data_IF_486071886835
#
_entry.id   IF_486071886835
#
_cell.length_a   1.000
_cell.length_b   1.000
_cell.length_c   1.000
_cell.angle_alpha   90.00
_cell.angle_beta   90.00
_cell.angle_gamma   90.00
#
_symmetry.space_group_name_H-M   'P 1'
#
loop_
_entity.id
_entity.type
_entity.pdbx_description
1 polymer ?
#
# COMPACT_ATOMS: atom_id res chain seq x y z
N UNK A 1 -26.84 55.19 50.20
CA UNK A 1 -26.74 56.71 49.50
C UNK A 1 -25.30 56.42 49.25
N UNK A 2 -25.34 56.33 47.76
CA UNK A 2 -25.37 57.04 46.21
C UNK A 2 -23.78 57.77 46.36
N UNK A 3 -23.55 57.13 44.74
CA UNK A 3 -22.47 57.75 44.00
C UNK A 3 -20.67 57.85 44.97
N UNK A 4 -19.52 57.36 43.77
CA UNK A 4 -19.85 58.06 42.29
C UNK A 4 -18.48 57.46 41.76
N UNK A 5 -18.67 56.71 40.27
CA UNK A 5 -17.70 56.88 39.43
C UNK A 5 -15.99 56.79 39.75
N UNK A 6 -15.18 55.94 39.44
CA UNK A 6 -14.78 55.25 38.11
C UNK A 6 -13.89 56.54 37.24
N UNK A 7 -12.92 56.59 37.06
CA UNK A 7 -11.47 56.44 35.90
C UNK A 7 -10.11 56.59 35.58
N UNK A 8 -9.67 55.88 34.97
CA UNK A 8 -8.62 55.98 34.58
C UNK A 8 -7.20 55.92 35.77
N UNK A 9 -6.35 54.48 35.23
CA UNK A 9 -5.07 54.33 34.67
C UNK A 9 -5.48 52.63 34.37
N UNK A 10 -5.00 51.97 33.68
CA UNK A 10 -4.17 52.02 32.91
C UNK A 10 -3.56 50.53 33.00
N UNK A 11 -4.03 49.62 32.24
CA UNK A 11 -3.54 48.61 31.60
C UNK A 11 -2.40 48.29 30.75
N UNK A 12 -1.36 47.72 30.71
CA UNK A 12 -0.23 47.48 30.17
C UNK A 12 -0.66 46.19 29.40
N UNK A 13 -1.29 46.35 28.49
CA UNK A 13 -0.75 45.05 27.37
C UNK A 13 0.15 44.57 26.60
N UNK A 14 0.12 43.26 26.81
CA UNK A 14 1.52 42.44 26.41
C UNK A 14 1.45 42.15 25.08
N UNK A 15 2.77 42.38 24.58
CA UNK A 15 2.90 42.40 23.20
C UNK A 15 2.25 41.46 22.32
N UNK A 16 1.64 41.50 21.77
CA UNK A 16 0.60 40.77 20.35
C UNK A 16 1.81 40.27 19.95
N UNK A 17 1.90 39.34 19.99
CA UNK A 17 2.76 38.01 18.93
C UNK A 17 2.25 37.96 17.77
N UNK A 18 2.81 38.39 16.68
CA UNK A 18 2.65 38.42 15.45
C UNK A 18 1.67 36.85 15.31
N UNK A 19 1.60 36.47 14.26
CA UNK A 19 1.14 35.32 13.66
C UNK A 19 2.32 34.95 13.12
N UNK A 20 2.90 34.10 13.10
CA UNK A 20 4.06 33.55 12.23
C UNK A 20 3.39 32.89 10.70
N UNK A 21 3.74 33.35 10.03
CA UNK A 21 3.19 33.14 8.59
C UNK A 21 2.71 31.46 8.71
N UNK A 22 2.01 30.95 9.10
CA UNK A 22 1.62 29.38 8.76
C UNK A 22 1.53 29.59 6.98
N UNK A 23 2.93 29.22 6.30
CA UNK A 23 2.98 28.94 5.35
C UNK A 23 2.02 27.95 4.71
N UNK A 24 0.84 28.42 3.79
CA UNK A 24 -0.27 27.56 3.07
C UNK A 24 0.56 26.31 2.63
N UNK A 25 -0.05 24.86 3.22
CA UNK A 25 0.95 23.53 3.13
C UNK A 25 -0.10 23.18 1.39
N UNK A 26 1.20 23.39 -0.11
CA UNK A 26 0.42 22.94 -0.89
C UNK A 26 -0.52 21.93 -0.99
N UNK A 27 -1.69 22.23 -1.73
CA UNK A 27 -2.72 21.41 -1.94
C UNK A 27 -2.12 19.87 -3.31
N UNK A 28 -2.93 18.85 -2.82
CA UNK A 28 -2.35 17.66 -3.66
C UNK A 28 -2.13 17.79 -5.08
N UNK A 29 -3.09 18.83 -5.47
CA UNK A 29 -2.60 19.16 -7.15
C UNK A 29 -1.64 19.83 -7.49
N UNK A 30 -1.15 20.66 -6.16
CA UNK A 30 -0.02 21.51 -6.69
C UNK A 30 1.41 20.54 -6.68
N UNK A 31 1.06 19.71 -5.82
CA UNK A 31 2.65 18.94 -5.85
C UNK A 31 2.34 17.43 -6.93
N UNK A 32 1.26 17.56 -7.26
CA UNK A 32 0.91 17.07 -8.84
C UNK A 32 1.42 17.47 -9.91
N UNK A 33 1.32 18.91 -9.79
CA UNK A 33 1.73 20.29 -10.93
C UNK A 33 3.03 20.03 -10.49
N UNK A 34 3.49 20.51 -9.78
CA UNK A 34 5.01 19.87 -9.53
C UNK A 34 6.17 18.75 -9.94
N UNK A 35 5.58 17.80 -9.93
CA UNK A 35 5.93 16.29 -10.24
C UNK A 35 5.77 16.75 -11.83
N UNK A 36 4.71 16.67 -12.04
CA UNK A 36 4.73 17.20 -13.78
C UNK A 36 5.58 17.86 -14.63
N UNK A 37 6.16 19.28 -14.17
CA UNK A 37 7.25 20.06 -14.12
C UNK A 37 8.35 19.98 -14.13
N UNK A 38 8.49 18.74 -13.05
CA UNK A 38 9.62 17.73 -13.21
C UNK A 38 10.22 16.86 -13.76
N UNK A 39 9.09 16.31 -14.42
CA UNK A 39 9.18 15.24 -15.50
C UNK A 39 9.45 15.66 -16.96
N UNK A 40 8.96 16.95 -17.15
CA UNK A 40 9.43 17.59 -18.01
C UNK A 40 10.89 18.53 -18.33
N UNK A 41 11.32 18.68 -16.97
CA UNK A 41 12.64 18.88 -17.34
C UNK A 41 13.57 17.63 -16.94
N UNK A 42 13.27 16.62 -16.72
CA UNK A 42 13.94 15.53 -17.11
C UNK A 42 14.15 14.81 -17.96
N UNK A 43 12.58 15.06 -18.73
CA UNK A 43 12.51 14.54 -20.10
C UNK A 43 13.50 15.44 -20.71
N UNK A 44 13.83 16.64 -20.80
CA UNK A 44 14.56 16.96 -21.55
C UNK A 44 15.72 16.96 -21.77
N UNK A 45 16.64 15.88 -20.28
CA UNK A 45 18.09 16.21 -20.07
C UNK A 45 18.31 14.72 -20.79
N UNK A 46 17.13 13.64 -21.40
CA UNK A 46 17.42 12.93 -22.51
C UNK A 46 17.68 12.89 -23.87
N UNK A 47 18.02 14.37 -23.96
CA UNK A 47 18.17 14.70 -25.15
C UNK A 47 20.05 14.96 -25.04
N UNK A 48 20.71 14.49 -25.58
CA UNK A 48 22.31 14.62 -25.49
C UNK A 48 22.57 16.01 -25.43
N UNK A 49 23.45 16.23 -24.50
CA UNK A 49 24.32 17.66 -24.31
C UNK A 49 25.61 17.86 -24.25
N UNK A 50 25.85 19.00 -24.02
CA UNK A 50 27.44 19.42 -23.56
C UNK A 50 27.71 19.31 -22.60
N UNK A 51 26.92 19.57 -21.14
CA UNK A 51 27.24 19.77 -19.84
C UNK A 51 28.62 18.73 -19.82
N UNK A 52 29.06 19.54 -18.63
CA UNK A 52 30.17 18.60 -18.18
C UNK A 52 29.54 17.73 -17.17
N UNK A 53 30.44 16.72 -17.25
CA UNK A 53 29.77 15.20 -16.28
C UNK A 53 29.05 16.03 -14.80
N UNK A 54 29.74 16.52 -14.30
CA UNK A 54 29.60 16.88 -12.69
C UNK A 54 28.40 18.07 -12.59
N UNK A 55 28.10 18.84 -13.81
CA UNK A 55 27.40 19.90 -14.05
C UNK A 55 26.21 18.71 -14.02
N UNK A 56 26.42 17.95 -15.01
CA UNK A 56 24.95 17.18 -15.37
C UNK A 56 24.58 16.82 -14.24
N UNK A 57 25.42 15.94 -13.55
CA UNK A 57 24.84 15.50 -12.39
C UNK A 57 23.76 16.59 -11.45
N UNK A 58 24.69 17.26 -11.13
CA UNK A 58 24.37 18.51 -10.39
C UNK A 58 22.87 18.52 -10.76
N UNK A 59 22.85 18.72 -12.28
CA UNK A 59 21.40 19.23 -12.23
C UNK A 59 20.33 18.51 -12.19
N UNK A 60 20.79 17.03 -12.31
CA UNK A 60 19.32 15.89 -11.94
C UNK A 60 19.21 15.46 -10.87
N UNK A 61 20.47 15.74 -9.91
CA UNK A 61 20.61 15.36 -8.41
C UNK A 61 19.55 17.12 -8.12
N UNK A 62 19.66 17.92 -8.49
CA UNK A 62 18.22 18.91 -8.19
C UNK A 62 16.74 18.80 -8.51
N UNK A 63 16.97 18.33 -9.14
CA UNK A 63 15.77 18.06 -9.85
C UNK A 63 15.11 16.75 -9.06
N UNK A 64 15.97 15.40 -9.19
CA UNK A 64 15.90 14.51 -8.04
C UNK A 64 15.33 15.11 -6.84
N UNK A 65 15.95 16.20 -6.16
CA UNK A 65 15.61 16.75 -4.93
C UNK A 65 14.43 17.34 -5.08
N UNK A 66 14.20 18.01 -6.26
CA UNK A 66 12.82 18.57 -5.98
C UNK A 66 11.48 17.95 -6.03
N UNK A 67 11.67 16.88 -6.55
CA UNK A 67 11.09 15.42 -6.85
C UNK A 67 10.66 14.77 -5.79
N UNK A 68 11.51 14.38 -4.96
CA UNK A 68 11.93 14.18 -3.58
C UNK A 68 10.46 14.92 -2.78
N UNK A 69 10.68 16.48 -2.23
CA UNK A 69 10.06 17.21 -1.92
C UNK A 69 8.65 17.02 -2.30
N UNK A 70 8.18 17.51 -3.97
CA UNK A 70 6.87 17.37 -3.80
C UNK A 70 5.98 16.05 -3.58
N UNK A 71 7.40 14.82 -3.99
CA UNK A 71 6.43 13.30 -3.35
C UNK A 71 5.63 13.35 -1.55
N UNK A 72 6.88 13.61 -0.80
CA UNK A 72 6.95 14.34 0.53
C UNK A 72 5.35 15.13 1.28
N UNK A 73 5.31 16.29 0.49
CA UNK A 73 4.19 17.13 0.47
C UNK A 73 3.21 16.79 -0.17
N UNK A 74 2.60 15.81 -0.96
CA UNK A 74 1.70 15.31 -1.60
C UNK A 74 1.23 13.99 -0.68
N UNK A 75 1.83 13.24 -0.07
CA UNK A 75 1.94 12.40 0.72
C UNK A 75 1.50 12.44 2.17
N UNK A 76 2.08 13.71 2.60
CA UNK A 76 1.27 14.25 3.96
C UNK A 76 0.43 14.42 3.85
N UNK A 77 -0.56 14.72 2.59
CA UNK A 77 -1.97 14.86 2.25
C UNK A 77 -2.60 13.73 1.84
N UNK A 78 -1.70 12.36 2.26
CA UNK A 78 -2.46 11.25 1.15
C UNK A 78 -4.16 10.71 1.81
N UNK A 79 -4.59 11.15 3.00
CA UNK A 79 -6.55 11.02 3.82
C UNK A 79 -6.70 12.34 2.11
N UNK A 80 -6.78 13.30 1.87
CA UNK A 80 -7.47 14.02 0.98
C UNK A 80 -6.92 13.25 -0.37
N UNK A 81 -5.71 12.80 -0.79
CA UNK A 81 -5.73 12.18 -1.94
C UNK A 81 -6.67 11.07 -2.24
N UNK A 82 -6.91 10.38 -1.08
CA UNK A 82 -8.12 9.33 -1.06
C UNK A 82 -9.92 9.61 -1.22
N UNK A 83 -10.36 11.08 -0.12
CA UNK A 83 -11.18 11.55 -0.08
C UNK A 83 -11.87 11.56 -1.79
N UNK A 84 -11.21 12.14 -2.51
CA UNK A 84 -11.46 12.85 -4.21
C UNK A 84 -11.51 11.60 -5.02
N UNK A 85 -11.86 10.37 -4.81
CA UNK A 85 -12.15 9.05 -5.57
C UNK A 85 -10.79 8.81 -5.82
N UNK A 86 -10.53 7.46 -5.92
CA UNK A 86 -8.80 6.63 -5.70
C UNK A 86 -8.42 6.96 -6.85
N UNK A 87 -9.11 7.51 -8.56
CA UNK A 87 -8.39 8.06 -9.43
C UNK A 87 -7.09 9.01 -8.97
N UNK A 88 -7.28 10.25 -8.02
CA UNK A 88 -5.91 10.80 -7.41
C UNK A 88 -4.76 10.50 -7.04
N UNK A 89 -5.07 9.17 -5.94
CA UNK A 89 -3.71 8.18 -5.74
C UNK A 89 -3.28 7.74 -6.53
N UNK A 90 -3.39 6.89 -7.41
CA UNK A 90 -3.29 6.26 -8.73
C UNK A 90 -2.50 7.16 -9.34
N UNK A 91 -3.33 8.14 -9.96
CA UNK A 91 -2.40 9.26 -10.84
C UNK A 91 -1.25 10.17 -10.27
N UNK A 92 -1.26 10.08 -9.35
CA UNK A 92 0.12 10.46 -8.68
C UNK A 92 0.72 9.40 -8.39
N UNK A 93 0.54 8.27 -7.78
CA UNK A 93 1.87 7.15 -7.67
C UNK A 93 2.16 6.65 -9.49
N UNK A 94 1.36 6.91 -10.47
CA UNK A 94 1.92 6.85 -11.69
C UNK A 94 2.88 7.82 -12.14
N UNK A 95 2.71 9.08 -11.63
CA UNK A 95 3.49 10.18 -11.98
C UNK A 95 4.58 10.51 -11.27
N UNK A 96 4.61 9.41 -10.01
CA UNK A 96 5.63 9.22 -9.43
C UNK A 96 6.80 8.31 -9.91
N UNK A 97 6.34 7.62 -10.47
CA UNK A 97 6.81 6.16 -11.11
C UNK A 97 7.49 6.52 -12.17
N UNK A 98 6.66 7.35 -13.08
CA UNK A 98 7.08 8.02 -14.35
C UNK A 98 8.53 8.54 -14.09
N UNK A 99 8.40 9.68 -12.95
CA UNK A 99 10.18 10.77 -12.78
C UNK A 99 10.80 9.98 -12.39
N UNK A 100 10.80 8.87 -10.92
CA UNK A 100 11.49 8.01 -10.73
C UNK A 100 11.99 7.00 -11.72
N UNK A 101 11.32 6.77 -13.11
CA UNK A 101 11.88 5.85 -14.02
C UNK A 101 12.66 6.84 -15.01
N UNK A 102 12.38 8.07 -15.30
CA UNK A 102 13.25 8.85 -16.06
C UNK A 102 15.01 9.24 -14.94
N UNK A 103 15.18 9.16 -13.95
CA UNK A 103 15.99 9.39 -13.07
C UNK A 103 16.67 8.09 -13.12
N UNK A 104 15.87 6.95 -12.99
CA UNK A 104 16.76 5.45 -12.96
C UNK A 104 17.18 5.64 -14.43
N UNK A 105 16.74 5.87 -15.55
CA UNK A 105 17.57 6.04 -17.08
C UNK A 105 18.70 7.45 -17.10
N UNK A 106 18.46 8.36 -16.36
CA UNK A 106 19.77 9.69 -15.96
C UNK A 106 20.65 8.81 -15.78
N UNK A 107 20.55 8.41 -14.46
CA UNK A 107 21.40 7.81 -13.59
C UNK A 107 21.88 6.43 -14.47
N UNK A 108 21.49 5.75 -14.88
CA UNK A 108 22.29 4.54 -15.79
C UNK A 108 22.93 4.75 -16.53
N UNK A 109 22.44 6.27 -17.71
CA UNK A 109 23.31 6.37 -18.58
C UNK A 109 24.77 7.24 -18.09
N UNK A 110 24.68 7.60 -16.92
CA UNK A 110 25.89 7.84 -15.92
C UNK A 110 26.57 6.81 -15.80
N UNK A 111 25.90 6.23 -14.92
CA UNK A 111 26.96 4.81 -14.66
C UNK A 111 27.23 3.89 -15.51
N UNK A 112 27.12 3.72 -16.57
CA UNK A 112 27.57 3.10 -18.15
C UNK A 112 28.64 3.52 -18.57
N UNK A 113 29.01 5.30 -18.25
CA UNK A 113 30.27 5.98 -18.88
C UNK A 113 31.60 5.20 -18.64
N UNK A 114 32.44 5.09 -19.30
CA UNK A 114 33.44 4.54 -19.53
C UNK A 114 34.83 5.81 -18.86
N UNK A 115 35.26 5.52 -17.75
CA UNK A 115 36.45 6.38 -17.31
C UNK A 115 35.48 7.65 -15.98
N UNK A 116 34.42 7.22 -15.36
CA UNK A 116 34.04 7.89 -14.71
C UNK A 116 34.47 8.70 -13.48
N UNK A 117 35.29 9.61 -12.91
CA UNK A 117 35.66 9.66 -11.27
C UNK A 117 35.28 8.58 -10.54
N UNK A 118 36.20 8.47 -9.53
CA UNK A 118 35.23 7.37 -8.34
C UNK A 118 34.33 7.84 -7.74
N UNK A 119 35.00 9.48 -7.33
CA UNK A 119 34.27 9.94 -6.47
C UNK A 119 32.91 10.31 -6.69
N UNK A 120 32.56 10.89 -8.27
CA UNK A 120 31.38 10.76 -9.11
C UNK A 120 30.99 9.61 -9.08
N UNK A 121 31.28 8.49 -9.44
CA UNK A 121 30.78 6.94 -9.32
C UNK A 121 29.98 6.92 -8.32
N UNK A 122 30.60 7.06 -7.02
CA UNK A 122 30.09 6.91 -5.33
C UNK A 122 28.75 7.76 -5.70
N UNK A 123 28.95 8.91 -6.03
CA UNK A 123 27.55 9.69 -5.69
C UNK A 123 26.50 8.99 -6.73
N UNK A 124 26.92 9.00 -7.92
CA UNK A 124 25.91 8.13 -9.03
C UNK A 124 25.33 6.90 -8.33
N UNK A 125 26.34 6.02 -7.80
CA UNK A 125 25.53 4.74 -7.65
C UNK A 125 24.50 4.80 -6.13
N UNK A 126 24.74 5.60 -5.66
CA UNK A 126 24.03 6.25 -4.63
C UNK A 126 22.67 6.63 -4.80
N UNK A 127 22.54 7.73 -6.13
CA UNK A 127 21.62 8.09 -6.21
C UNK A 127 20.61 7.09 -7.59
N UNK A 128 21.31 6.48 -7.93
CA UNK A 128 20.98 5.27 -8.99
C UNK A 128 20.12 4.12 -8.29
N UNK A 129 20.99 3.86 -7.74
CA UNK A 129 20.11 2.90 -6.22
C UNK A 129 18.90 3.47 -5.33
N UNK A 130 19.18 4.87 -4.87
CA UNK A 130 17.79 5.78 -4.78
C UNK A 130 17.37 5.76 -5.25
N UNK A 131 17.22 6.48 -6.93
CA UNK A 131 15.65 6.47 -7.67
C UNK A 131 15.58 4.92 -8.03
N UNK A 132 16.13 3.92 -8.35
CA UNK A 132 16.04 2.06 -8.62
C UNK A 132 14.86 1.99 -7.01
N UNK A 133 15.20 2.27 -6.01
CA UNK A 133 14.08 2.05 -4.90
C UNK A 133 12.88 2.94 -4.63
N UNK A 134 13.18 3.98 -4.87
CA UNK A 134 11.88 5.01 -5.56
C UNK A 134 10.72 4.68 -6.47
N UNK A 135 11.44 4.26 -7.75
CA UNK A 135 10.77 3.64 -8.70
C UNK A 135 10.25 2.48 -8.45
N UNK A 136 10.62 1.57 -7.58
CA UNK A 136 9.97 0.34 -7.33
C UNK A 136 8.58 0.63 -5.95
N UNK A 137 9.17 1.10 -5.65
CA UNK A 137 8.03 1.56 -4.47
C UNK A 137 6.67 2.50 -5.19
N UNK A 138 6.86 2.97 -5.70
CA UNK A 138 5.93 3.81 -6.89
C UNK A 138 5.40 2.96 -7.80
N UNK A 139 5.90 1.88 -8.58
CA UNK A 139 5.26 0.47 -9.16
C UNK A 139 4.85 -0.15 -8.36
N UNK A 140 5.45 -0.36 -7.46
CA UNK A 140 3.91 -1.20 -6.74
C UNK A 140 3.05 -0.71 -6.04
N UNK A 141 3.05 0.62 -5.67
CA UNK A 141 1.40 1.20 -5.48
C UNK A 141 0.84 2.03 -6.82
N UNK A 142 0.99 2.27 -8.31
CA UNK A 142 0.66 2.52 -9.35
C UNK A 142 0.23 1.60 -10.26
N UNK A 143 0.89 0.51 -9.89
CA UNK A 143 0.40 -0.80 -10.93
C UNK A 143 0.83 -0.47 -12.48
N UNK A 144 1.67 0.02 -12.67
CA UNK A 144 2.07 0.46 -13.81
C UNK A 144 3.34 -0.95 -14.15
N UNK A 145 3.63 -1.59 -15.54
CA UNK A 145 4.24 -1.99 -15.62
C UNK A 145 5.85 -2.02 -15.38
N UNK A 146 6.34 -3.61 -14.87
CA UNK A 146 7.87 -3.82 -14.41
C UNK A 146 8.74 -2.56 -15.16
N UNK A 147 9.71 -2.08 -14.55
CA UNK A 147 11.11 -1.37 -14.93
C UNK A 147 12.00 -2.35 -15.87
N UNK A 148 12.20 -2.37 -16.70
CA UNK A 148 12.78 -4.21 -17.57
C UNK A 148 14.39 -4.29 -16.87
N UNK A 149 15.02 -2.72 -16.38
CA UNK A 149 16.67 -2.46 -15.91
C UNK A 149 16.62 -3.07 -14.49
N UNK A 150 15.40 -2.63 -13.77
CA UNK A 150 15.19 -2.16 -12.14
C UNK A 150 16.01 -2.88 -11.52
N UNK A 151 15.90 -4.21 -11.14
CA UNK A 151 16.76 -5.12 -10.80
C UNK A 151 17.71 -5.60 -11.34
N UNK A 152 17.99 -5.52 -12.45
CA UNK A 152 19.93 -5.60 -13.04
C UNK A 152 20.54 -4.49 -12.32
N UNK A 153 20.20 -2.99 -12.43
CA UNK A 153 20.30 -1.87 -11.54
C UNK A 153 20.79 -2.14 -10.66
N UNK A 154 20.03 -2.76 -9.61
CA UNK A 154 19.86 -3.00 -7.73
C UNK A 154 20.95 -4.11 -7.39
N UNK A 155 21.16 -5.00 -8.83
CA UNK A 155 22.19 -6.09 -8.13
C UNK A 155 23.53 -5.74 -9.07
N UNK A 156 23.85 -4.94 -9.95
CA UNK A 156 25.33 -4.29 -10.18
C UNK A 156 25.66 -3.39 -9.15
N UNK A 157 24.69 -2.76 -8.51
CA UNK A 157 25.10 -1.51 -7.90
C UNK A 157 25.87 -2.23 -6.31
N UNK A 158 24.64 -3.05 -5.91
CA UNK A 158 25.00 -3.82 -4.93
C UNK A 158 26.87 -4.70 -5.41
N UNK A 159 26.77 -5.51 -5.95
CA UNK A 159 27.91 -6.27 -6.63
C UNK A 159 29.34 -5.04 -6.35
N UNK A 160 29.08 -3.65 -7.36
CA UNK A 160 29.80 -2.87 -7.02
C UNK A 160 30.53 -2.51 -5.58
N UNK A 161 29.34 -2.15 -4.78
CA UNK A 161 29.32 -1.43 -3.84
C UNK A 161 29.80 -2.91 -2.48
N UNK A 162 30.38 -4.09 -3.22
CA UNK A 162 30.89 -5.15 -2.19
C UNK A 162 29.66 -5.31 -0.91
N UNK A 163 28.61 -4.84 -1.07
CA UNK A 163 27.21 -4.81 -0.19
C UNK A 163 27.27 -3.73 1.07
N UNK A 164 28.14 -3.10 1.17
CA UNK A 164 28.42 -2.34 2.02
C UNK A 164 27.97 -0.70 1.32
N UNK A 165 28.11 0.72 2.53
CA UNK A 165 28.18 1.64 1.83
C UNK A 165 27.00 2.14 1.72
N UNK A 166 26.69 3.57 1.44
CA UNK A 166 25.76 4.10 1.41
C UNK A 166 24.42 3.68 -0.06
N UNK A 167 25.42 3.24 -0.94
CA UNK A 167 24.59 2.55 -2.09
C UNK A 167 23.68 1.30 -1.71
N UNK A 168 24.82 0.05 -0.86
CA UNK A 168 24.01 -1.33 -1.05
C UNK A 168 22.89 -0.61 0.09
N UNK A 169 23.05 0.72 1.17
CA UNK A 169 21.91 0.78 1.83
C UNK A 169 20.49 1.16 0.69
N UNK A 170 20.27 1.58 -0.47
CA UNK A 170 19.45 2.20 -0.90
C UNK A 170 19.26 1.18 -1.77
N UNK A 171 19.97 0.28 -2.35
CA UNK A 171 19.38 -1.34 -2.77
C UNK A 171 18.70 -2.41 -1.28
N UNK A 172 19.32 -2.33 -0.30
CA UNK A 172 18.44 -2.86 0.99
C UNK A 172 17.38 -2.13 1.00
N UNK A 173 16.82 -0.58 0.80
CA UNK A 173 15.71 0.10 0.94
C UNK A 173 14.86 -0.46 -0.12
N UNK A 174 14.91 -1.32 -1.74
CA UNK A 174 14.25 -1.50 -2.19
C UNK A 174 13.48 -3.38 -2.19
N UNK A 175 15.06 -3.49 -1.64
CA UNK A 175 14.30 -4.94 -0.89
C UNK A 175 13.73 -5.17 0.19
N UNK A 176 13.41 -4.15 1.12
CA UNK A 176 12.57 -3.76 2.19
C UNK A 176 11.08 -3.75 1.53
N UNK A 177 10.60 -2.18 0.14
CA UNK A 177 9.73 -2.31 -0.33
C UNK A 177 9.32 -3.39 -0.60
N UNK A 178 10.21 -4.25 -1.59
CA UNK A 178 9.31 -5.63 -1.97
C UNK A 178 9.00 -6.37 -1.01
N UNK A 179 9.60 -6.84 -0.48
CA UNK A 179 9.59 -8.15 0.78
C UNK A 179 8.17 -7.34 1.89
N UNK A 180 8.00 -5.86 2.10
CA UNK A 180 7.32 -5.07 2.32
C UNK A 180 5.93 -5.58 2.25
N UNK A 181 5.68 -5.57 0.89
CA UNK A 181 4.62 -6.53 -0.12
C UNK A 181 3.97 -4.75 -0.06
N UNK A 182 4.68 -3.84 -0.63
CA UNK A 182 4.18 -2.75 -0.95
C UNK A 182 2.50 -2.53 -1.83
N UNK A 183 2.62 -3.74 -2.79
CA UNK A 183 1.30 -3.54 -3.70
C UNK A 183 0.16 -4.42 -2.78
N UNK A 184 0.13 -4.07 -1.20
CA UNK A 184 -0.90 -4.89 -0.77
C UNK A 184 -1.21 -3.63 0.52
N UNK A 185 -0.29 -2.12 0.39
CA UNK A 185 -0.51 -1.62 1.26
C UNK A 185 -1.21 0.00 1.29
N UNK A 186 -2.42 0.04 1.80
CA UNK A 186 -3.29 1.01 2.09
C UNK A 186 -2.78 2.28 1.23
N UNK A 187 -3.11 3.22 0.52
CA UNK A 187 -2.36 4.55 0.56
C UNK A 187 -2.33 5.65 1.70
N UNK A 188 -3.18 5.37 2.42
CA UNK A 188 -3.40 5.79 3.80
C UNK A 188 -2.01 5.47 4.70
N UNK A 189 -1.76 3.89 4.71
CA UNK A 189 -0.65 3.57 5.13
C UNK A 189 0.57 3.71 4.84
N UNK A 190 1.02 3.84 3.42
CA UNK A 190 2.32 4.33 2.58
C UNK A 190 3.35 5.14 3.57
N UNK A 191 2.95 6.50 3.72
CA UNK A 191 4.25 7.23 4.50
C UNK A 191 4.68 6.73 6.24
N UNK A 192 3.71 5.94 6.57
CA UNK A 192 3.77 5.03 7.86
C UNK A 192 5.13 4.35 7.17
N UNK A 193 4.20 3.50 6.60
CA UNK A 193 5.48 2.35 6.13
C UNK A 193 6.61 2.41 5.81
N UNK A 194 6.48 3.88 4.88
CA UNK A 194 7.97 4.60 4.10
C UNK A 194 8.88 4.96 5.73
N UNK A 195 8.36 5.64 6.22
CA UNK A 195 9.51 5.94 7.76
C UNK A 195 9.83 4.65 8.25
N UNK A 196 8.68 3.81 8.82
CA UNK A 196 9.43 2.61 9.44
C UNK A 196 10.16 1.72 8.45
N UNK A 197 10.50 1.79 7.31
CA UNK A 197 11.74 1.34 6.58
C UNK A 197 12.65 1.98 6.82
N UNK A 198 12.49 3.34 6.54
CA UNK A 198 13.72 4.37 7.26
C UNK A 198 14.37 3.80 7.79
N UNK A 199 13.59 4.37 9.22
CA UNK A 199 14.65 3.49 10.60
C UNK A 199 15.07 2.10 10.58
N UNK A 200 14.26 1.17 9.93
CA UNK A 200 14.75 -0.26 10.06
C UNK A 200 15.81 -0.49 9.34
N UNK A 201 16.21 0.10 8.15
CA UNK A 201 17.79 0.00 6.81
C UNK A 201 18.61 -0.54 7.73
N UNK A 202 18.65 0.41 8.92
CA UNK A 202 20.68 0.27 9.38
C UNK A 202 20.39 -1.36 10.24
N UNK A 203 19.52 -2.07 10.36
CA UNK A 203 18.99 -3.37 10.77
C UNK A 203 18.67 -4.66 9.98
N UNK A 204 18.73 -3.94 8.57
CA UNK A 204 18.29 -4.86 7.21
C UNK A 204 19.66 -5.24 6.73
N UNK A 205 19.87 -6.68 6.54
CA UNK A 205 21.01 -7.15 5.28
C UNK A 205 20.80 -8.62 4.44
N UNK A 206 21.87 -8.49 3.62
CA UNK A 206 21.70 -9.14 2.67
C UNK A 206 23.46 -10.63 3.71
N UNK A 207 22.66 -11.76 3.30
CA UNK A 207 23.72 -12.42 4.10
C UNK A 207 23.97 -13.94 2.82
N UNK A 208 24.75 -14.59 3.17
CA UNK A 208 24.95 -15.58 2.03
C UNK A 208 23.99 -16.77 2.35
N UNK A 209 23.71 -18.02 1.92
CA UNK A 209 23.02 -19.06 2.14
C UNK A 209 21.10 -18.80 2.68
N UNK A 210 20.78 -19.80 2.40
CA UNK A 210 19.14 -20.04 2.36
C UNK A 210 19.19 -20.31 4.20
N UNK A 211 18.85 -19.18 4.62
CA UNK A 211 18.72 -19.14 6.28
C UNK A 211 16.85 -19.66 6.38
N UNK A 212 16.44 -20.17 7.46
CA UNK A 212 15.00 -20.28 8.11
C UNK A 212 14.34 -19.24 8.09
N UNK A 213 14.97 -18.09 8.51
CA UNK A 213 14.57 -16.68 9.00
C UNK A 213 14.42 -15.84 7.49
N UNK A 214 15.26 -15.71 7.08
CA UNK A 214 15.05 -14.98 5.71
C UNK A 214 14.69 -15.66 4.72
N UNK A 215 13.35 -14.88 4.50
CA UNK A 215 12.14 -15.60 3.59
C UNK A 215 12.66 -14.80 1.96
N UNK A 216 13.21 -14.00 1.83
CA UNK A 216 13.56 -13.73 0.42
C UNK A 216 15.11 -14.00 0.07
N UNK A 217 15.36 -14.60 -1.41
CA UNK A 217 16.49 -14.85 -1.87
C UNK A 217 16.74 -13.99 -2.87
N UNK A 218 17.87 -13.08 -2.94
CA UNK A 218 18.00 -12.24 -3.93
C UNK A 218 18.98 -12.79 -4.96
N UNK A 219 19.39 -12.96 -6.17
CA UNK A 219 20.85 -13.02 -6.76
C UNK A 219 20.90 -11.55 -7.74
N UNK A 220 22.11 -10.95 -6.90
CA UNK A 220 22.53 -9.48 -7.53
C UNK A 220 22.69 -10.33 -9.04
N UNK A 221 23.51 -10.88 -9.42
CA UNK A 221 23.39 -11.44 -10.64
C UNK A 221 22.74 -11.71 -11.69
N UNK A 222 21.37 -12.23 -11.03
CA UNK A 222 20.18 -12.64 -11.99
C UNK A 222 19.68 -11.39 -12.76
N UNK A 223 19.72 -10.75 -11.96
CA UNK A 223 19.13 -9.89 -12.61
C UNK A 223 17.02 -9.31 -12.16
N UNK A 224 17.01 -10.03 -11.62
CA UNK A 224 15.50 -10.27 -11.00
C UNK A 224 15.01 -10.12 -9.64
N UNK A 225 13.24 -10.33 -9.36
CA UNK A 225 12.94 -9.80 -8.46
C UNK A 225 13.49 -10.56 -7.52
N UNK A 226 13.39 -10.30 -6.02
CA UNK A 226 13.62 -10.87 -4.97
C UNK A 226 12.45 -12.58 -4.61
N UNK A 227 13.03 -13.25 -5.10
CA UNK A 227 11.91 -14.64 -4.80
C UNK A 227 12.00 -15.00 -3.32
N UNK A 228 10.50 -15.19 -3.02
CA UNK A 228 9.93 -15.28 -1.79
C UNK A 228 9.99 -17.17 -1.57
N UNK A 229 10.76 -17.68 -0.60
CA UNK A 229 11.33 -18.57 0.27
C UNK A 229 10.09 -19.19 0.67
N UNK A 230 9.26 -20.51 0.06
CA UNK A 230 8.57 -21.76 0.64
C UNK A 230 8.64 -22.70 1.46
N UNK A 231 10.16 -23.07 1.23
CA UNK A 231 10.68 -24.13 1.62
C UNK A 231 12.20 -24.07 1.35
N UNK A 232 13.45 -24.54 2.87
CA UNK A 232 14.51 -24.31 2.41
C UNK A 232 15.04 -25.01 1.32
N UNK A 233 15.37 -24.71 0.27
CA UNK A 233 16.32 -25.05 -0.75
C UNK A 233 18.01 -25.01 -0.74
N UNK A 234 18.37 -26.21 -1.54
CA UNK A 234 19.78 -25.45 -1.43
C UNK A 234 20.08 -24.06 -2.26
N UNK A 235 20.90 -23.48 -1.94
CA UNK A 235 20.78 -21.56 -2.31
C UNK A 235 21.74 -21.78 -3.88
N UNK A 236 21.31 -21.65 -4.82
CA UNK A 236 22.40 -21.59 -6.07
C UNK A 236 23.16 -20.52 -5.56
N UNK A 237 23.88 -20.52 -6.81
CA UNK A 237 25.43 -20.07 -6.13
C UNK A 237 25.48 -18.37 -6.55
N UNK A 238 26.02 -17.53 -5.35
CA UNK A 238 25.82 -16.51 -5.51
C UNK A 238 24.52 -15.71 -4.86
N UNK A 239 23.17 -16.43 -4.33
CA UNK A 239 22.13 -16.32 -4.04
C UNK A 239 22.12 -15.87 -2.14
N UNK A 240 21.39 -14.50 -2.11
CA UNK A 240 21.76 -14.27 -0.60
C UNK A 240 20.29 -14.17 -0.17
N UNK A 241 20.25 -14.20 0.83
CA UNK A 241 18.99 -13.74 1.77
C UNK A 241 18.17 -12.53 2.29
N UNK A 242 17.92 -12.22 2.18
CA UNK A 242 17.02 -10.83 2.83
C UNK A 242 16.97 -11.10 4.29
N UNK A 243 17.52 -10.44 5.13
CA UNK A 243 17.52 -10.48 7.05
C UNK A 243 17.09 -9.55 7.62
N UNK A 244 16.18 -9.91 8.24
CA UNK A 244 14.67 -8.52 8.70
C UNK A 244 14.98 -9.01 10.26
N UNK A 245 15.36 -9.48 11.18
CA UNK A 245 15.19 -10.16 12.26
C UNK A 245 15.12 -9.08 13.13
N UNK A 246 16.78 -8.27 13.13
CA UNK A 246 16.86 -7.23 14.08
C UNK A 246 15.63 -5.64 13.88
N UNK A 247 15.65 -5.68 12.91
CA UNK A 247 14.70 -4.58 12.71
C UNK A 247 13.16 -4.86 12.97
N UNK A 248 13.29 -6.33 12.89
CA UNK A 248 11.46 -7.07 13.44
C UNK A 248 11.71 -6.65 15.02
N UNK A 249 13.07 -6.97 16.19
CA UNK A 249 13.02 -6.74 17.38
C UNK A 249 12.66 -4.92 17.77
N UNK A 250 13.41 -4.38 16.69
CA UNK A 250 13.12 -2.55 17.16
C UNK A 250 11.59 -2.34 16.80
N UNK A 251 10.95 -2.72 15.37
CA UNK A 251 9.62 -2.78 15.14
C UNK A 251 8.65 -3.26 16.30
N UNK A 252 9.44 -3.91 16.86
CA UNK A 252 8.26 -4.72 18.23
C UNK A 252 8.22 -4.11 19.13
N UNK A 253 9.31 -3.50 19.57
CA UNK A 253 9.49 -2.28 20.52
C UNK A 253 8.76 -1.15 20.40
N UNK A 254 8.68 -0.50 18.92
CA UNK A 254 7.42 0.75 18.57
C UNK A 254 6.36 -0.09 18.82
N UNK A 255 5.72 -1.18 18.36
CA UNK A 255 4.96 -1.60 18.20
C UNK A 255 4.17 -1.41 19.89
N UNK A 256 4.85 -1.69 20.44
CA UNK A 256 4.58 -1.60 22.16
C UNK A 256 3.92 -0.04 22.67
N UNK A 257 5.08 0.54 22.18
CA UNK A 257 4.86 2.23 22.38
C UNK A 257 3.58 2.91 21.80
N UNK A 258 3.60 2.29 20.01
CA UNK A 258 2.01 2.96 19.56
C UNK A 258 0.54 2.26 20.24
N UNK A 259 1.03 0.76 21.33
CA UNK A 259 -0.23 0.56 21.87
C UNK A 259 -0.61 1.49 23.18
N UNK A 260 0.57 2.01 23.68
CA UNK A 260 0.72 3.05 24.64
C UNK A 260 0.49 4.25 24.07
N UNK A 261 -0.17 4.50 22.90
CA UNK A 261 -0.31 5.91 22.60
C UNK A 261 0.83 6.65 22.66
N UNK A 262 2.21 6.14 22.53
CA UNK A 262 3.13 6.54 22.32
C UNK A 262 3.87 6.34 21.00
N UNK A 263 4.40 8.05 20.09
CA UNK A 263 4.87 8.12 18.77
C UNK A 263 6.34 7.74 19.01
N UNK A 264 6.77 6.51 18.72
CA UNK A 264 8.74 6.50 18.45
C UNK A 264 9.48 7.61 18.17
N UNK A 265 10.35 7.48 18.81
CA UNK A 265 11.58 8.79 18.17
C UNK A 265 11.40 8.64 16.62
N UNK A 266 11.87 9.79 15.79
CA UNK A 266 12.47 9.77 14.20
C UNK A 266 10.62 9.46 13.40
N UNK A 267 9.46 9.21 14.33
CA UNK A 267 8.47 9.09 13.65
C UNK A 267 7.26 10.40 13.83
N UNK A 268 7.44 11.29 14.43
CA UNK A 268 7.19 12.26 14.47
C UNK A 268 7.19 13.19 13.03
N UNK A 269 5.25 12.89 13.50
CA UNK A 269 5.04 13.79 11.95
C UNK A 269 4.30 13.27 10.94
N UNK A 270 5.25 11.97 10.82
CA UNK A 270 4.96 11.01 9.46
C UNK A 270 3.87 10.25 9.69
N UNK A 271 3.12 9.95 9.96
CA UNK A 271 1.80 9.27 10.55
C UNK A 271 1.20 9.77 12.10
N UNK A 272 -0.60 9.49 12.13
CA UNK A 272 -1.06 9.15 13.24
C UNK A 272 -0.57 8.03 13.78
N UNK A 273 -0.70 7.81 15.08
CA UNK A 273 -1.04 6.74 15.61
C UNK A 273 -1.67 5.14 15.25
N UNK A 274 -2.83 5.63 14.64
CA UNK A 274 -3.59 4.72 13.99
C UNK A 274 -2.96 3.83 12.51
N UNK A 275 -2.23 4.80 11.92
CA UNK A 275 -1.72 4.41 10.90
C UNK A 275 -0.19 4.03 11.24
N UNK A 276 0.68 4.16 11.89
CA UNK A 276 1.45 3.55 12.58
C UNK A 276 1.38 2.56 13.05
N UNK A 277 0.60 1.96 13.52
CA UNK A 277 -0.32 0.71 14.34
C UNK A 277 -0.19 -0.19 13.00
N UNK A 278 -1.09 0.09 11.70
CA UNK A 278 -1.48 -0.56 11.03
C UNK A 278 0.28 -0.88 9.87
N UNK A 279 0.36 0.33 9.79
CA UNK A 279 1.72 -0.39 9.23
C UNK A 279 3.44 -0.88 10.16
N UNK A 280 2.91 -0.61 11.19
CA UNK A 280 3.75 -1.95 12.26
C UNK A 280 3.53 -3.34 11.95
N UNK A 281 1.84 -3.69 11.87
CA UNK A 281 1.08 -4.70 11.97
C UNK A 281 1.76 -5.39 10.39
N UNK A 282 2.00 -4.68 9.16
CA UNK A 282 2.26 -4.61 8.19
C UNK A 282 3.51 -5.49 8.31
N UNK A 283 4.47 -4.54 8.45
CA UNK A 283 5.82 -5.28 8.45
C UNK A 283 6.00 -6.21 9.36
N UNK A 284 5.50 -6.32 10.93
CA UNK A 284 6.02 -7.40 11.59
C UNK A 284 5.16 -8.70 11.18
N UNK A 285 4.24 -8.58 10.05
CA UNK A 285 3.31 -9.70 9.67
C UNK A 285 4.56 -10.28 8.71
N UNK A 286 4.80 -9.78 7.92
CA UNK A 286 5.73 -10.21 7.00
C UNK A 286 7.14 -10.25 6.97
N UNK A 287 7.60 -9.96 7.89
CA UNK A 287 9.27 -10.30 8.36
C UNK A 287 9.43 -10.80 9.34
N UNK A 288 8.35 -11.42 10.04
CA UNK A 288 8.70 -12.31 11.34
C UNK A 288 9.05 -13.72 10.97
N UNK A 289 9.42 -14.73 11.75
CA UNK A 289 9.82 -15.65 11.84
C UNK A 289 9.31 -17.05 10.72
N UNK A 290 7.49 -16.19 11.18
CA UNK A 290 6.28 -16.75 11.14
C UNK A 290 5.24 -16.31 9.56
N UNK A 291 5.73 -15.67 8.32
CA UNK A 291 5.00 -15.00 7.22
C UNK A 291 3.76 -15.80 6.92
N UNK A 292 2.82 -15.24 6.70
CA UNK A 292 1.24 -15.92 6.06
C UNK A 292 1.89 -16.73 4.80
N UNK A 293 1.87 -18.04 4.78
CA UNK A 293 2.25 -19.12 4.23
C UNK A 293 0.63 -19.30 3.34
N UNK A 294 0.50 -19.50 2.01
CA UNK A 294 -0.40 -19.86 1.58
C UNK A 294 -1.44 -21.01 1.67
N UNK A 295 -2.47 -21.24 2.60
CA UNK A 295 -3.20 -22.38 3.01
C UNK A 295 -3.37 -23.50 2.24
N UNK A 296 -3.71 -22.59 1.13
CA UNK A 296 -4.69 -23.11 0.14
C UNK A 296 -3.89 -23.19 -1.21
N UNK A 297 -3.72 -24.70 -2.59
CA UNK A 297 -2.93 -24.63 -3.34
C UNK A 297 -3.86 -23.70 -4.46
N UNK A 298 -3.62 -23.23 -5.51
CA UNK A 298 -4.25 -22.15 -6.47
C UNK A 298 -3.80 -23.26 -7.82
N UNK A 299 -5.15 -23.36 -8.54
CA UNK A 299 -5.15 -24.05 -9.59
C UNK A 299 -5.81 -23.21 -10.65
N UNK A 300 -4.55 -23.36 -11.44
CA UNK A 300 -4.33 -22.30 -12.78
C UNK A 300 -5.78 -23.10 -13.59
N UNK A 301 -7.03 -21.92 -14.06
CA UNK A 301 -8.70 -21.84 -14.20
C UNK A 301 -8.74 -21.13 -14.88
N UNK A 302 -8.95 -21.09 -16.44
CA UNK A 302 -9.69 -20.14 -17.35
C UNK A 302 -10.51 -19.77 -17.00
N UNK A 303 -11.45 -18.97 -17.47
CA UNK A 303 -12.85 -19.01 -17.72
C UNK A 303 -12.77 -17.16 -17.48
N UNK A 304 -14.35 -16.86 -17.43
CA UNK A 304 -15.10 -15.37 -17.42
C UNK A 304 -15.38 -15.55 -16.11
N UNK A 305 -15.16 -14.52 -15.32
CA UNK A 305 -16.49 -13.98 -13.40
C UNK A 305 -17.29 -12.68 -14.03
N UNK A 306 -18.43 -12.84 -14.00
CA UNK A 306 -19.55 -11.41 -13.66
C UNK A 306 -19.10 -10.92 -12.11
N UNK A 307 -18.70 -9.95 -12.75
CA UNK A 307 -18.24 -9.07 -11.43
C UNK A 307 -19.38 -7.89 -11.36
N UNK A 308 -19.52 -7.89 -10.35
CA UNK A 308 -20.06 -6.04 -9.50
C UNK A 308 -19.43 -5.79 -8.30
N UNK A 309 -19.26 -4.22 -8.40
CA UNK A 309 -18.20 -3.67 -7.36
C UNK A 309 -19.21 -2.52 -6.58
N UNK A 310 -18.92 -2.76 -5.02
CA UNK A 310 -19.59 -1.59 -4.24
C UNK A 310 -20.45 -2.63 -3.62
N UNK A 311 -20.93 -2.11 -2.23
CA UNK A 311 -21.55 -2.35 -1.45
C UNK A 311 -23.23 -2.76 -2.04
N UNK A 312 -23.40 -1.16 -2.52
CA UNK A 312 -24.84 -0.82 -3.00
C UNK A 312 -25.52 -1.61 -4.28
N UNK A 313 -24.43 -1.89 -4.88
CA UNK A 313 -25.15 -2.77 -6.14
C UNK A 313 -24.34 -4.22 -6.00
N UNK A 314 -24.09 -4.54 -4.84
CA UNK A 314 -23.77 -6.10 -5.10
C UNK A 314 -25.02 -6.45 -3.58
N UNK A 315 -26.03 -5.17 -2.84
CA UNK A 315 -26.99 -5.62 -2.27
C UNK A 315 -28.19 -5.42 -3.12
N UNK A 316 -28.36 -4.67 -4.21
CA UNK A 316 -29.11 -4.63 -4.72
C UNK A 316 -29.31 -5.73 -5.85
N UNK A 317 -28.71 -6.27 -6.38
CA UNK A 317 -27.89 -7.61 -6.93
C UNK A 317 -28.43 -8.88 -5.73
N UNK A 318 -27.89 -8.83 -4.79
CA UNK A 318 -28.43 -9.95 -3.84
C UNK A 318 -29.84 -9.95 -3.33
N UNK A 319 -30.78 -9.00 -3.51
CA UNK A 319 -31.71 -8.28 -3.11
C UNK A 319 -32.77 -8.96 -4.64
N UNK A 320 -32.42 -9.14 -5.63
CA UNK A 320 -32.90 -9.26 -6.51
C UNK A 320 -33.69 -8.03 -7.80
N UNK A 321 -32.84 -7.02 -7.04
CA UNK A 321 -33.53 -5.89 -7.57
C UNK A 321 -32.26 -5.25 -9.00
N UNK A 322 -31.69 -5.53 -9.06
CA UNK A 322 -30.21 -5.30 -10.51
C UNK A 322 -29.86 -6.34 -11.39
N UNK A 323 -30.60 -6.09 -12.50
CA UNK A 323 -30.33 -6.65 -13.75
C UNK A 323 -29.28 -6.19 -14.84
N UNK A 324 -28.35 -7.46 -15.03
CA UNK A 324 -27.11 -7.20 -16.19
C UNK A 324 -26.68 -5.97 -16.23
N UNK A 325 -25.97 -5.19 -14.99
CA UNK A 325 -25.02 -4.41 -14.76
C UNK A 325 -23.51 -4.88 -14.15
N UNK A 326 -22.88 -5.94 -14.89
CA UNK A 326 -21.73 -6.83 -14.25
C UNK A 326 -20.77 -6.62 -15.43
N UNK A 327 -19.61 -6.31 -15.11
CA UNK A 327 -18.19 -6.48 -15.86
C UNK A 327 -17.91 -8.13 -16.16
N UNK A 328 -17.28 -8.19 -17.71
CA UNK A 328 -16.46 -9.86 -17.47
C UNK A 328 -15.03 -9.63 -17.32
N UNK A 329 -14.77 -10.14 -16.03
CA UNK A 329 -13.18 -10.58 -15.75
C UNK A 329 -13.13 -11.50 -16.12
N UNK A 330 -11.46 -12.00 -17.10
CA UNK A 330 -11.08 -13.30 -16.95
C UNK A 330 -10.08 -13.50 -15.65
N UNK A 331 -10.50 -14.91 -15.53
CA UNK A 331 -9.91 -15.81 -14.52
C UNK A 331 -8.90 -16.02 -14.89
N UNK A 332 -7.97 -15.98 -13.84
CA UNK A 332 -6.63 -16.82 -14.53
C UNK A 332 -6.04 -18.17 -12.93
N UNK A 333 -6.55 -17.85 -11.84
CA UNK A 333 -6.47 -19.08 -10.95
C UNK A 333 -7.69 -18.89 -9.91
N UNK A 334 -7.64 -19.82 -9.02
CA UNK A 334 -8.48 -19.69 -8.37
C UNK A 334 -7.88 -20.82 -6.83
N UNK A 335 -7.91 -20.57 -5.61
CA UNK A 335 -8.27 -21.62 -4.57
C UNK A 335 -9.63 -21.43 -3.59
N UNK A 336 -9.38 -21.94 -2.62
CA UNK A 336 -10.23 -21.79 -1.58
C UNK A 336 -10.84 -21.00 -1.11
N UNK A 337 -9.87 -20.07 -1.02
CA UNK A 337 -9.70 -18.41 0.03
C UNK A 337 -9.73 -17.41 -0.98
N UNK A 338 -9.48 -17.15 -2.56
CA UNK A 338 -9.28 -16.60 -3.29
C UNK A 338 -8.95 -16.70 -4.80
N UNK A 339 -8.76 -16.13 -5.42
CA UNK A 339 -8.62 -15.68 -7.02
C UNK A 339 -8.00 -14.75 -7.63
N UNK A 340 -7.14 -14.74 -8.63
CA UNK A 340 -6.86 -14.13 -9.33
C UNK A 340 -7.46 -13.55 -11.10
N UNK A 341 -7.85 -12.64 -10.92
CA UNK A 341 -8.31 -12.31 -12.63
C UNK A 341 -7.79 -11.14 -12.83
N UNK A 342 -7.80 -10.74 -14.90
CA UNK A 342 -8.00 -9.82 -15.34
C UNK A 342 -8.81 -8.76 -15.64
N UNK A 343 -8.42 -7.84 -15.16
CA UNK A 343 -9.61 -6.58 -15.46
C UNK A 343 -9.60 -5.87 -16.86
N UNK A 344 -10.89 -6.02 -17.37
CA UNK A 344 -10.81 -5.30 -18.74
C UNK A 344 -10.54 -4.23 -18.65
N UNK A 345 -9.98 -3.70 -19.90
CA UNK A 345 -9.32 -2.30 -19.82
C UNK A 345 -10.38 -1.14 -19.48
N UNK A 346 -11.64 -1.24 -19.93
CA UNK A 346 -12.78 -0.11 -19.58
C UNK A 346 -12.69 0.16 -18.13
N UNK A 347 -12.26 -0.91 -17.61
CA UNK A 347 -12.43 -1.02 -15.68
C UNK A 347 -11.36 -0.63 -14.73
N UNK A 348 -10.45 -0.56 -15.75
CA UNK A 348 -8.87 -0.37 -14.97
C UNK A 348 -8.92 0.78 -14.23
N UNK A 349 -9.53 1.69 -14.22
CA UNK A 349 -9.10 2.82 -13.66
C UNK A 349 -10.12 3.18 -12.48
N UNK A 350 -11.21 2.07 -12.35
CA UNK A 350 -12.21 2.31 -11.61
C UNK A 350 -12.52 1.19 -10.31
N UNK A 351 -11.49 0.05 -11.04
CA UNK A 351 -11.28 -0.47 -9.53
C UNK A 351 -9.82 -0.35 -8.66
N UNK A 352 -10.08 -0.48 -7.55
CA UNK A 352 -9.04 -0.43 -6.47
C UNK A 352 -8.60 -1.55 -5.47
N UNK A 353 -7.30 -0.95 -4.82
CA UNK A 353 -7.37 -1.73 -3.24
C UNK A 353 -8.11 -1.80 -2.46
N UNK A 354 -8.53 -2.72 -1.92
CA UNK A 354 -9.54 -2.92 -0.86
C UNK A 354 -11.30 -2.88 -1.55
N UNK A 355 -11.52 -2.58 -2.88
CA UNK A 355 -12.89 -2.64 -3.19
C UNK A 355 -13.48 -3.87 -2.83
N UNK A 356 -15.06 -3.85 -2.27
CA UNK A 356 -15.80 -5.18 -2.48
C UNK A 356 -16.15 -5.57 -3.66
N UNK A 357 -15.99 -6.63 -4.32
CA UNK A 357 -16.83 -7.22 -5.52
C UNK A 357 -17.44 -8.82 -5.15
N UNK A 358 -18.75 -8.27 -5.82
CA UNK A 358 -19.53 -9.81 -5.76
C UNK A 358 -18.47 -10.49 -7.50
N UNK A 359 -18.90 -11.58 -7.06
CA UNK A 359 -17.87 -12.11 -8.28
C UNK A 359 -18.82 -13.45 -8.46
N UNK A 360 -19.31 -13.84 -10.06
CA UNK A 360 -20.08 -15.02 -10.52
C UNK A 360 -19.52 -15.88 -11.51
N UNK A 361 -18.93 -17.34 -11.29
CA UNK A 361 -18.54 -17.99 -12.05
C UNK A 361 -19.76 -17.56 -13.88
N UNK A 362 -19.23 -17.60 -14.91
CA UNK A 362 -20.27 -16.99 -16.01
C UNK A 362 -20.92 -17.86 -16.80
N UNK A 363 -20.14 -19.66 -16.24
CA UNK A 363 -20.01 -20.78 -17.03
C UNK A 363 -20.85 -21.87 -16.07
N UNK A 364 -21.30 -21.22 -14.86
CA UNK A 364 -21.73 -22.29 -13.54
C UNK A 364 -23.04 -21.91 -13.95
N UNK A 365 -23.91 -23.31 -14.10
CA UNK A 365 -25.33 -23.52 -13.93
C UNK A 365 -26.01 -23.14 -12.44
N UNK A 366 -25.53 -23.07 -11.78
CA UNK A 366 -25.96 -22.38 -10.39
C UNK A 366 -25.59 -20.61 -10.57
N UNK A 367 -26.50 -19.76 -10.54
CA UNK A 367 -26.35 -18.66 -10.03
C UNK A 367 -26.00 -18.12 -8.71
N UNK A 368 -24.62 -18.82 -8.60
CA UNK A 368 -24.10 -18.25 -7.41
C UNK A 368 -23.17 -17.23 -7.22
N UNK A 369 -23.44 -16.33 -6.48
CA UNK A 369 -22.47 -14.94 -6.53
C UNK A 369 -21.79 -15.66 -4.89
N UNK A 370 -20.34 -14.68 -4.98
CA UNK A 370 -19.18 -14.82 -4.21
C UNK A 370 -18.73 -13.28 -3.78
N UNK A 371 -19.03 -13.43 -2.26
CA UNK A 371 -18.31 -11.97 -1.94
C UNK A 371 -16.60 -11.94 -1.79
N UNK A 372 -16.00 -11.18 -2.47
CA UNK A 372 -14.53 -11.01 -2.16
C UNK A 372 -13.92 -9.04 -1.99
N UNK A 373 -13.34 -9.01 -1.29
CA UNK A 373 -12.08 -7.76 -1.43
C UNK A 373 -10.71 -7.81 -1.81
N UNK A 374 -10.64 -7.10 -2.75
CA UNK A 374 -9.47 -6.83 -3.65
C UNK A 374 -7.89 -6.46 -2.74
N UNK A 375 -7.19 -7.97 -2.84
CA UNK A 375 -6.23 -7.16 -1.84
C UNK A 375 -4.73 -6.93 -2.16
N UNK A 376 -4.70 -7.37 -4.09
CA UNK A 376 -3.24 -7.37 -4.63
C UNK A 376 -4.22 -6.47 -6.05
N UNK A 377 -3.17 -5.57 -6.46
CA UNK A 377 -3.32 -5.18 -8.13
C UNK A 377 -1.78 -5.48 -8.47
N UNK A 378 -1.70 -5.53 -9.62
CA UNK A 378 -0.31 -5.72 -10.46
C UNK A 378 -0.38 -5.84 -12.12
N UNK A 379 0.36 -4.44 -12.65
CA UNK A 379 0.34 -4.25 -14.33
C UNK A 379 1.05 -6.02 -14.52
N UNK A 380 0.97 -6.51 -15.63
CA UNK A 380 1.54 -7.87 -16.40
C UNK A 380 0.93 -7.25 -17.57
N UNK A 381 1.84 -8.09 -18.57
CA UNK A 381 1.83 -7.68 -20.16
C UNK A 381 0.79 -8.20 -20.69
N UNK A 382 -0.08 -9.02 -19.97
CA UNK A 382 -1.68 -9.01 -20.35
C UNK A 382 -2.91 -8.15 -20.13
N UNK A 383 -2.06 -6.87 -18.93
CA UNK A 383 -2.97 -6.06 -18.53
C UNK A 383 -3.18 -6.41 -16.84
N UNK A 384 -4.12 -5.30 -16.28
CA UNK A 384 -4.50 -5.20 -14.60
C UNK A 384 -4.76 -6.96 -13.99
N UNK A 385 -3.52 -7.42 -13.42
CA UNK A 385 -3.87 -8.52 -12.56
C UNK A 385 -4.32 -7.84 -11.34
N UNK A 386 -5.46 -8.55 -10.61
CA UNK A 386 -6.45 -8.58 -9.18
C UNK A 386 -5.94 -9.66 -8.67
N UNK A 387 -5.51 -9.70 -7.18
CA UNK A 387 -5.93 -10.89 -6.40
C UNK A 387 -6.98 -10.33 -5.31
N UNK A 388 -7.75 -11.18 -5.51
CA UNK A 388 -9.18 -10.96 -4.73
C UNK A 388 -9.14 -12.04 -3.39
N UNK A 389 -9.35 -12.32 -2.45
CA UNK A 389 -9.76 -12.30 -1.13
C UNK A 389 -11.52 -12.98 -1.27
N UNK A 390 -11.42 -13.93 -1.47
CA UNK A 390 -12.95 -14.56 -0.84
C UNK A 390 -13.57 -14.68 0.72
N UNK A 391 -14.21 -13.34 0.89
CA UNK A 391 -14.74 -13.13 1.97
C UNK A 391 -16.13 -13.62 2.13
N UNK A 392 -17.00 -14.59 1.52
CA UNK A 392 -18.02 -15.37 1.51
C UNK A 392 -18.18 -15.94 0.67
N UNK A 393 -18.43 -17.31 0.00
CA UNK A 393 -19.29 -18.32 -1.10
C UNK A 393 -20.31 -17.83 -0.92
N UNK A 394 -21.60 -17.86 -0.15
CA UNK A 394 -22.98 -17.96 -0.23
C UNK A 394 -23.33 -16.45 0.74
N UNK A 395 -22.75 -15.10 0.55
CA UNK A 395 -23.56 -14.26 1.23
C UNK A 395 -25.39 -14.16 0.66
N UNK A 396 -26.06 -13.50 1.87
CA UNK A 396 -27.49 -13.16 2.54
C UNK A 396 -27.37 -12.49 2.65
N UNK A 397 -28.41 -11.97 1.70
CA UNK A 397 -29.36 -10.07 2.22
C UNK A 397 -29.94 -10.31 3.33
N UNK A 398 -29.79 -9.76 4.28
CA UNK A 398 -30.42 -9.79 6.13
C UNK A 398 -30.66 -8.02 6.25
N UNK A 399 -31.54 -7.71 7.41
CA UNK A 399 -32.02 -7.05 7.60
C UNK A 399 -31.37 -7.00 9.15
N UNK A 400 -30.31 -6.27 10.05
CA UNK A 400 -29.59 -6.01 10.96
C UNK A 400 -29.84 -4.81 11.88
N UNK A 401 -30.98 -5.07 13.33
CA UNK A 401 -31.23 -4.32 13.81
C UNK A 401 -30.53 -3.85 15.33
N UNK A 402 -29.53 -2.96 15.30
CA UNK A 402 -28.71 -2.40 16.64
C UNK A 402 -29.95 -2.34 17.84
N UNK A 403 -31.08 -2.36 17.68
CA UNK A 403 -31.49 -1.83 18.70
C UNK A 403 -32.50 -0.37 18.97
N UNK A 404 -31.76 0.01 17.68
CA UNK A 404 -32.37 1.57 17.06
C UNK A 404 -32.56 1.71 15.81
N UNK A 405 -32.22 0.98 15.13
CA UNK A 405 -32.23 1.28 13.43
C UNK A 405 -32.49 0.00 13.00
N UNK A 406 -33.24 -0.38 12.29
CA UNK A 406 -32.69 -1.54 10.96
C UNK A 406 -31.80 -1.05 9.89
N UNK A 407 -30.49 -1.56 9.41
CA UNK A 407 -29.61 -1.69 8.35
C UNK A 407 -29.85 -3.08 7.81
N UNK A 408 -29.67 -2.44 6.21
CA UNK A 408 -29.27 -3.22 5.12
C UNK A 408 -27.55 -3.94 5.42
N UNK A 409 -27.77 -5.43 5.44
CA UNK A 409 -26.29 -5.93 6.00
C UNK A 409 -26.44 -6.91 4.29
N UNK A 410 -25.26 -8.10 4.80
CA UNK A 410 -24.76 -8.93 4.49
C UNK A 410 -23.88 -9.67 5.13
N UNK A 411 -25.10 -11.15 5.41
CA UNK A 411 -24.12 -12.13 5.89
C UNK A 411 -23.29 -12.67 5.50
N UNK A 412 -22.11 -12.77 5.94
CA UNK A 412 -21.13 -13.42 5.17
C UNK A 412 -20.99 -14.93 5.27
N UNK A 413 -20.95 -15.77 6.40
CA UNK A 413 -21.01 -16.72 7.64
C UNK A 413 -22.44 -17.22 7.90
N UNK A 414 -22.91 -18.55 7.86
CA UNK A 414 -23.79 -18.93 8.62
C UNK A 414 -23.99 -19.02 10.29
N UNK A 415 -25.17 -18.45 10.72
CA UNK A 415 -25.42 -18.23 12.06
C UNK A 415 -25.56 -19.33 13.26
N UNK A 416 -24.67 -19.52 13.35
CA UNK A 416 -24.32 -21.17 14.32
C UNK A 416 -24.08 -20.62 15.77
N UNK A 417 -24.77 -21.24 16.71
CA UNK A 417 -24.77 -20.15 18.09
C UNK A 417 -23.26 -21.24 18.58
N UNK A 418 -22.77 -19.98 19.14
CA UNK A 418 -21.39 -19.78 19.91
C UNK A 418 -20.08 -19.57 18.90
N UNK A 419 -20.29 -19.98 17.66
CA UNK A 419 -19.24 -19.23 16.44
C UNK A 419 -19.41 -18.45 15.94
N UNK A 420 -18.43 -17.83 15.42
CA UNK A 420 -17.65 -16.68 15.02
C UNK A 420 -19.06 -16.31 13.21
N UNK A 421 -19.58 -14.87 13.27
CA UNK A 421 -20.13 -14.88 11.97
C UNK A 421 -19.69 -13.31 11.21
N UNK A 422 -19.45 -13.43 10.33
CA UNK A 422 -18.65 -11.91 9.52
C UNK A 422 -20.09 -11.00 9.18
N UNK A 423 -20.22 -10.54 9.52
CA UNK A 423 -21.59 -9.17 8.51
C UNK A 423 -20.78 -8.26 7.87
N UNK A 424 -20.69 -7.76 6.89
CA UNK A 424 -20.87 -6.33 6.14
C UNK A 424 -21.78 -5.71 5.83
N UNK A 425 -21.57 -4.11 6.40
CA UNK A 425 -22.75 -3.56 5.72
C UNK A 425 -22.05 -1.87 5.40
N UNK A 426 -22.66 -1.02 5.45
CA UNK A 426 -22.26 0.13 3.98
C UNK A 426 -21.80 0.97 5.15
N UNK A 427 -20.68 1.45 5.31
CA UNK A 427 -19.64 2.19 6.68
C UNK A 427 -20.11 3.32 7.03
N UNK A 428 -19.96 2.64 8.54
CA UNK A 428 -20.67 3.83 9.34
C UNK A 428 -21.82 3.39 10.13
N UNK A 429 -23.01 2.88 9.41
CA UNK A 429 -23.75 1.85 9.68
C UNK A 429 -23.78 1.48 11.26
N UNK A 430 -22.46 0.31 11.91
CA UNK A 430 -23.35 -0.21 12.57
C UNK A 430 -22.58 0.44 14.44
N UNK A 431 -22.89 0.67 15.25
CA UNK A 431 -22.11 1.26 16.39
C UNK A 431 -21.53 0.54 16.78
N UNK A 432 -20.03 0.80 17.56
CA UNK A 432 -18.75 0.11 17.77
C UNK A 432 -19.29 -0.82 18.81
N UNK A 433 -20.22 -0.21 19.93
CA UNK A 433 -20.48 -1.50 21.00
C UNK A 433 -22.25 -1.35 20.70
N UNK A 434 -22.19 -2.47 21.39
CA UNK A 434 -23.72 -3.26 21.20
C UNK A 434 -24.12 -4.07 20.80
N UNK A 435 -24.84 -5.02 21.11
CA UNK A 435 -25.78 -6.44 19.96
C UNK A 435 -26.22 -5.95 19.60
N UNK A 436 -26.18 -7.14 17.97
CA UNK A 436 -26.82 -6.87 16.87
C UNK A 436 -27.67 -8.08 16.67
N UNK A 437 -28.90 -7.73 15.96
CA UNK A 437 -30.28 -8.74 15.61
C UNK A 437 -30.27 -8.74 14.59
N UNK A 438 -30.00 -10.09 13.73
CA UNK A 438 -30.16 -10.43 12.62
C UNK A 438 -31.73 -11.16 12.23
N UNK A 439 -32.48 -10.92 11.40
CA UNK A 439 -33.58 -11.04 11.22
C UNK A 439 -33.25 -12.17 9.58
N UNK A 440 -32.99 -13.54 9.89
CA UNK A 440 -32.73 -14.23 8.72
C UNK A 440 -34.26 -15.78 9.32
N UNK A 441 -34.67 -16.19 8.11
CA UNK A 441 -35.49 -17.16 7.96
C UNK A 441 -36.83 -17.42 8.70
N UNK A 442 -37.48 -15.87 9.50
CA UNK A 442 -38.35 -15.68 10.27
C UNK A 442 -37.67 -16.08 11.92
N UNK A 443 -36.29 -16.33 12.33
CA UNK A 443 -35.65 -16.14 13.45
C UNK A 443 -35.05 -15.07 13.17
N UNK A 444 -35.26 -14.58 14.48
CA UNK A 444 -34.42 -13.54 15.23
C UNK A 444 -32.69 -14.07 16.14
N UNK A 445 -31.06 -13.83 15.58
CA UNK A 445 -30.83 -14.15 15.88
C UNK A 445 -29.58 -13.04 16.37
N UNK A 446 -29.60 -12.83 18.11
CA UNK A 446 -28.47 -11.90 18.91
C UNK A 446 -26.96 -11.93 18.36
N UNK A 447 -26.53 -11.15 18.52
CA UNK A 447 -25.08 -11.08 18.01
C UNK A 447 -24.45 -10.22 19.07
N UNK A 448 -22.77 -10.87 19.74
CA UNK A 448 -22.10 -9.83 20.51
C UNK A 448 -21.10 -9.31 19.39
N UNK A 449 -20.47 -8.17 19.41
CA UNK A 449 -19.45 -7.60 18.71
C UNK A 449 -18.08 -8.47 19.09
N UNK A 450 -17.23 -8.75 18.37
CA UNK A 450 -15.89 -8.92 18.46
C UNK A 450 -15.18 -8.00 18.02
N UNK A 451 -13.77 -7.78 18.69
CA UNK A 451 -12.91 -7.11 18.69
C UNK A 451 -12.13 -7.54 17.08
N UNK A 452 -12.84 -7.36 15.99
CA UNK A 452 -12.29 -7.97 14.73
C UNK A 452 -13.11 -6.82 13.50
N UNK A 453 -12.30 -5.74 13.07
CA UNK A 453 -13.04 -5.46 12.09
C UNK A 453 -12.06 -4.93 10.40
N UNK A 454 -12.93 -4.83 9.57
CA UNK A 454 -11.88 -4.44 8.14
C UNK A 454 -13.17 -3.56 7.80
N UNK A 455 -12.66 -2.18 7.15
CA UNK A 455 -13.58 -1.30 6.19
C UNK A 455 -12.51 -1.28 5.10
N UNK A 456 -13.53 -0.81 3.90
CA UNK A 456 -13.47 -0.46 2.61
C UNK A 456 -13.83 0.64 2.30
N UNK A 457 -14.08 1.23 0.96
CA UNK A 457 -14.73 2.59 0.84
C UNK A 457 -15.87 2.70 1.34
N UNK A 458 -16.67 1.24 0.99
CA UNK A 458 -17.90 1.97 0.93
C UNK A 458 -18.42 0.94 1.90
N UNK A 459 -17.78 0.17 2.44
CA UNK A 459 -18.42 -1.07 3.28
C UNK A 459 -17.16 -0.94 4.58
N UNK A 460 -18.15 -1.56 5.64
CA UNK A 460 -17.77 -2.64 6.84
C UNK A 460 -17.63 -3.55 7.31
N UNK A 461 -17.08 -4.71 7.60
CA UNK A 461 -16.80 -6.13 8.01
C UNK A 461 -16.37 -6.10 9.28
N UNK A 462 -17.59 -6.28 9.99
CA UNK A 462 -17.30 -6.60 11.49
C UNK A 462 -17.76 -8.26 11.78
N UNK A 463 -16.77 -8.79 13.00
CA UNK A 463 -16.91 -10.00 13.35
C UNK A 463 -17.47 -9.83 14.41
N UNK A 464 -18.71 -10.46 14.63
CA UNK A 464 -19.47 -10.99 15.87
C UNK A 464 -19.89 -12.49 16.33
N UNK A 465 -19.94 -12.35 17.75
CA UNK A 465 -20.07 -14.16 17.87
C UNK A 465 -21.78 -14.32 17.91
N UNK A 466 -22.28 -15.49 17.72
CA UNK A 466 -24.06 -15.46 17.59
C UNK A 466 -24.05 -16.21 19.08
N UNK A 467 -25.00 -15.63 19.64
CA UNK A 467 -25.65 -15.92 20.79
C UNK A 467 -26.53 -16.87 21.22
#
# INVERSE_FOLDING_TARGET
>A
MLSSSLDAVGNLKEPRSTPQALGTVPSARDAMAGLKANMTALDGLRTPDRLPLAARLALIAQLETDARVAVAEAITDAARLQVHGVALWRSFAEQACHVFGILLELYGDLSDRAGLPEDLRSEVDVRLAGAAAQRLRWELQSCVPEHRQLWCRIGDIWLRANGSGPAARECLRALAYYSAGFDQVPPAAVPAVDSLIGVAIPFLALAPGATAVGRYLFDPAAGKPPRRLVRVEQPENGALTFVAADACAILSGFSSQVADGVVPPGLAGAADVAQLAEALQILLRLWSDSPPVRRYRRHQLGGALKVVRGFDRIRALLAGNLQDDNSLWQLQNASRCGLAALVPPAERERICLGDLVGLQASESHEQMWHLGIVRRMRATENGLLVGIETISQRPIFVSADDGRVAHDALLCDPLLKGEAARILVETGKLPAAGALFISHRGTVHKLKPLNASTSGYDFELRVYQVM
#
